data_IF_448281230119
#
_entry.id   IF_448281230119
#
_cell.length_a   1.000
_cell.length_b   1.000
_cell.length_c   1.000
_cell.angle_alpha   90.00
_cell.angle_beta   90.00
_cell.angle_gamma   90.00
#
_symmetry.space_group_name_H-M   'P 1'
#
loop_
_entity.id
_entity.type
_entity.pdbx_description
1 polymer ?
#
# COMPACT_ATOMS: atom_id res chain seq x y z
N UNK A 1 -13.36 -3.48 -10.51
CA UNK A 1 -12.53 -1.87 -10.94
C UNK A 1 -11.48 -1.87 -10.95
N UNK A 2 -10.71 -1.01 -11.87
CA UNK A 2 -9.04 -0.27 -11.61
C UNK A 2 -9.19 0.34 -11.46
N UNK A 3 -8.50 0.66 -10.83
CA UNK A 3 -7.66 2.33 -10.75
C UNK A 3 -7.14 2.38 -11.73
N UNK A 4 -7.38 3.51 -11.90
CA UNK A 4 -6.54 4.24 -13.53
C UNK A 4 -4.86 4.61 -12.72
N UNK A 5 -3.82 3.82 -13.29
CA UNK A 5 -2.44 4.91 -12.96
C UNK A 5 -1.38 4.14 -14.30
N UNK A 6 -0.63 5.06 -14.08
CA UNK A 6 0.26 4.96 -15.01
C UNK A 6 1.63 4.64 -14.73
N UNK A 7 1.81 4.16 -13.76
CA UNK A 7 2.93 3.46 -12.75
C UNK A 7 2.97 2.24 -13.63
N UNK A 8 4.62 2.13 -14.18
CA UNK A 8 5.08 1.09 -14.42
C UNK A 8 5.54 -0.03 -13.48
N UNK A 9 5.61 0.19 -12.78
CA UNK A 9 6.23 -0.78 -11.43
C UNK A 9 5.26 -0.15 -9.93
N UNK A 10 5.29 -1.64 -9.59
CA UNK A 10 5.13 -1.67 -7.68
C UNK A 10 5.75 -1.99 -7.45
N UNK A 11 5.46 -1.53 -5.45
CA UNK A 11 6.15 -2.16 -4.77
C UNK A 11 5.58 -3.32 -3.95
N UNK A 12 6.32 -4.16 -3.80
CA UNK A 12 5.62 -5.70 -3.54
C UNK A 12 6.69 -6.37 -2.74
N UNK A 13 6.94 -6.53 -1.46
CA UNK A 13 7.56 -7.46 -0.27
C UNK A 13 8.88 -6.84 -0.31
N UNK A 14 9.30 -5.65 -0.93
CA UNK A 14 10.63 -5.05 -0.66
C UNK A 14 11.14 -5.04 -1.77
N UNK A 15 10.43 -5.34 -3.10
CA UNK A 15 10.94 -5.37 -4.71
C UNK A 15 10.12 -4.17 -5.41
N UNK A 16 10.59 -3.80 -6.07
CA UNK A 16 10.09 -3.07 -7.81
C UNK A 16 9.79 -4.17 -8.37
N UNK A 17 8.28 -4.07 -8.96
CA UNK A 17 7.92 -5.44 -9.87
C UNK A 17 7.31 -4.74 -10.53
N UNK A 18 7.22 -5.04 -11.78
CA UNK A 18 6.62 -4.62 -13.38
C UNK A 18 5.15 -4.69 -12.45
N UNK A 19 4.15 -3.64 -13.04
CA UNK A 19 2.85 -3.59 -12.95
C UNK A 19 2.05 -4.54 -13.12
N UNK A 20 2.05 -5.39 -14.57
CA UNK A 20 1.40 -6.20 -15.16
C UNK A 20 1.54 -7.44 -14.56
N UNK A 21 2.51 -7.57 -13.94
CA UNK A 21 3.16 -8.86 -12.88
C UNK A 21 3.20 -8.60 -11.35
N UNK A 22 2.19 -7.53 -11.21
CA UNK A 22 2.04 -7.92 -9.73
C UNK A 22 0.66 -8.41 -9.09
N UNK A 23 0.34 -9.69 -9.02
CA UNK A 23 -0.96 -10.01 -8.86
C UNK A 23 -0.66 -10.92 -7.29
N UNK A 24 -1.96 -11.27 -6.46
CA UNK A 24 -2.31 -11.31 -5.54
C UNK A 24 -3.12 -13.00 -5.66
N UNK A 25 -2.13 -14.31 -5.24
CA UNK A 25 -2.71 -15.55 -5.05
C UNK A 25 -4.22 -15.43 -4.58
N UNK A 26 -5.66 -15.88 -5.18
CA UNK A 26 -6.75 -16.19 -4.82
C UNK A 26 -7.25 -16.86 -3.74
N UNK A 27 -6.10 -17.69 -3.36
CA UNK A 27 -6.40 -17.76 -1.97
C UNK A 27 -5.89 -17.83 -0.85
N UNK A 28 -5.22 -15.82 -1.32
CA UNK A 28 -4.86 -15.48 0.03
C UNK A 28 -5.86 -14.74 0.93
N UNK A 29 -5.14 -14.77 2.56
CA UNK A 29 -6.21 -14.45 3.34
C UNK A 29 -7.07 -13.24 3.32
N UNK A 30 -6.63 -12.28 2.84
CA UNK A 30 -7.36 -11.69 1.98
C UNK A 30 -8.76 -11.34 1.33
N UNK A 31 -8.38 -12.07 0.14
CA UNK A 31 -9.62 -12.59 -0.63
C UNK A 31 -10.34 -13.48 0.03
N UNK A 32 -9.79 -14.48 0.59
CA UNK A 32 -11.39 -15.33 1.74
C UNK A 32 -11.76 -15.23 2.25
N UNK A 33 -10.82 -14.31 3.91
CA UNK A 33 -11.70 -14.02 4.73
C UNK A 33 -11.67 -12.53 4.98
N UNK A 34 -11.06 -11.78 4.33
CA UNK A 34 -11.44 -10.19 4.02
C UNK A 34 -10.06 -9.69 5.35
N UNK A 35 -8.87 -10.34 5.15
CA UNK A 35 -7.69 -10.26 6.29
C UNK A 35 -6.83 -9.49 5.80
N UNK A 36 -6.84 -8.18 5.99
CA UNK A 36 -6.12 -7.58 5.20
C UNK A 36 -6.36 -5.77 5.63
N UNK A 37 -5.53 -4.82 5.73
CA UNK A 37 -5.46 -3.42 5.98
C UNK A 37 -4.77 -2.48 4.83
N UNK A 38 -4.97 -1.47 4.89
CA UNK A 38 -4.66 -1.02 3.41
C UNK A 38 -4.78 0.64 4.05
N UNK A 39 -4.04 2.03 3.49
CA UNK A 39 -4.01 3.21 3.52
C UNK A 39 -3.75 3.91 2.57
N UNK A 40 -3.94 5.10 2.28
CA UNK A 40 -4.32 5.82 1.21
C UNK A 40 -3.92 6.96 1.90
N UNK A 41 -2.41 7.55 0.46
CA UNK A 41 -1.79 8.37 0.89
C UNK A 41 -1.58 9.71 -0.10
N UNK A 42 -1.62 10.45 0.11
CA UNK A 42 -1.58 11.26 -1.70
C UNK A 42 0.08 12.25 -1.84
N UNK A 43 0.31 12.30 -2.56
CA UNK A 43 1.73 13.18 -3.42
C UNK A 43 1.40 14.56 -4.32
N UNK A 44 1.58 15.33 -3.54
CA UNK A 44 1.68 16.71 -4.29
C UNK A 44 3.23 17.11 -4.82
N UNK A 45 2.99 18.46 -5.97
CA UNK A 45 3.61 18.88 -6.21
C UNK A 45 3.91 20.48 -5.66
N UNK A 46 4.92 20.55 -5.06
CA UNK A 46 5.20 21.70 -4.26
C UNK A 46 6.39 22.57 -5.11
N UNK A 47 6.90 23.55 -4.40
CA UNK A 47 8.05 24.46 -5.02
C UNK A 47 9.58 23.79 -4.94
N UNK A 48 9.49 22.95 -4.17
CA UNK A 48 11.09 22.08 -3.11
C UNK A 48 10.80 20.55 -3.72
N UNK A 49 10.04 20.06 -4.72
CA UNK A 49 9.15 18.79 -4.99
C UNK A 49 8.12 18.30 -4.88
N UNK A 50 7.79 16.93 -4.79
CA UNK A 50 6.99 16.17 -4.30
C UNK A 50 6.99 16.08 -3.11
N UNK A 51 5.76 16.44 -2.33
CA UNK A 51 5.26 15.93 -1.21
C UNK A 51 4.52 15.55 -0.58
N UNK A 52 4.47 13.99 0.25
CA UNK A 52 3.42 12.97 0.52
C UNK A 52 2.42 13.88 2.08
N UNK A 53 1.16 14.44 1.72
CA UNK A 53 0.63 15.07 2.75
C UNK A 53 0.09 14.25 3.90
N UNK A 54 0.85 14.68 5.19
CA UNK A 54 0.85 13.67 6.62
C UNK A 54 0.69 12.27 6.39
N UNK A 55 2.26 12.06 6.14
CA UNK A 55 2.74 10.54 5.83
C UNK A 55 2.84 9.73 6.91
N UNK A 56 3.23 10.87 8.20
CA UNK A 56 3.78 10.05 9.48
C UNK A 56 2.50 9.40 10.16
N UNK A 57 1.04 10.58 9.78
CA UNK A 57 -0.30 10.42 10.56
C UNK A 57 -0.60 8.97 9.59
N UNK A 58 -0.60 8.87 8.37
CA UNK A 58 -1.17 8.21 7.44
C UNK A 58 -0.24 6.43 8.11
N UNK A 59 0.83 6.43 8.28
CA UNK A 59 1.63 5.72 8.51
C UNK A 59 1.54 4.97 9.79
N UNK A 60 1.27 5.35 10.66
CA UNK A 60 1.15 5.37 12.20
C UNK A 60 -0.54 4.58 11.68
N UNK A 61 -1.75 5.48 11.52
CA UNK A 61 -2.51 4.76 11.03
C UNK A 61 -2.56 3.64 10.43
N UNK A 62 -1.79 3.17 9.73
CA UNK A 62 -1.63 1.56 9.22
C UNK A 62 -1.25 0.82 9.51
N UNK A 63 -0.23 1.16 10.69
CA UNK A 63 0.31 0.34 11.61
C UNK A 63 -0.38 -0.25 12.83
N UNK A 64 -1.11 0.90 13.42
CA UNK A 64 -2.06 0.75 14.45
C UNK A 64 -3.41 -0.39 13.61
N UNK A 65 -3.83 -0.49 12.84
CA UNK A 65 -4.75 -1.23 11.53
C UNK A 65 -4.76 -2.28 12.07
N UNK A 66 -3.40 -2.14 11.17
CA UNK A 66 -2.49 -3.99 11.19
C UNK A 66 -2.16 -4.38 12.49
N UNK A 67 -2.16 -3.73 13.63
CA UNK A 67 -2.11 -4.44 15.29
C UNK A 67 -3.56 -5.34 15.51
N UNK A 68 -4.49 -4.66 15.19
CA UNK A 68 -5.71 -5.38 15.32
C UNK A 68 -6.15 -6.06 15.02
N UNK A 69 -5.48 -6.27 13.84
CA UNK A 69 -5.74 -7.42 13.18
C UNK A 69 -4.83 -8.77 13.45
N UNK A 70 -3.95 -8.28 13.79
CA UNK A 70 -2.65 -9.24 14.32
C UNK A 70 -1.44 -9.38 12.93
N UNK A 71 -1.66 -8.33 12.44
CA UNK A 71 -0.47 -8.07 11.28
C UNK A 71 0.76 -6.96 11.69
N UNK A 72 1.34 -8.20 11.23
CA UNK A 72 3.36 -7.39 12.03
C UNK A 72 3.51 -7.22 10.22
N UNK A 73 3.58 -6.12 10.63
CA UNK A 73 4.29 -5.42 9.35
C UNK A 73 6.06 -4.99 9.82
N UNK A 74 6.78 -5.92 8.61
CA UNK A 74 8.30 -5.91 8.82
C UNK A 74 8.94 -4.87 8.39
N UNK A 75 8.66 -3.87 8.77
CA UNK A 75 9.27 -2.63 8.16
C UNK A 75 9.24 -1.23 9.18
#
# INVERSE_FOLDING_TARGET
MFLNTNSKFIWLNGNFQPFDETNVHLLSNTLHYGMGVFEGVRAYATYVGGAIFRLYDHTKRLFEAASKVNISIPY
#
